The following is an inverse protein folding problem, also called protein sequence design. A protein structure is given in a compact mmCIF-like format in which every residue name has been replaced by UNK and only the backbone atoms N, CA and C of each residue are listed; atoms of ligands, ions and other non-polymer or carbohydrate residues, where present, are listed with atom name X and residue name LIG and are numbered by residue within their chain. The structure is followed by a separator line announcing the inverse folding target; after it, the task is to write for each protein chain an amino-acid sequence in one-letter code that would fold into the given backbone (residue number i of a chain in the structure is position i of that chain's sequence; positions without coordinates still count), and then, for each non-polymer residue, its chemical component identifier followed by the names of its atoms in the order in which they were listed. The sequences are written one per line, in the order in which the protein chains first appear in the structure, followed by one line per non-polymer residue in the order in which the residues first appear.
data_IF_035256067132
#
_entry.id   IF_035256067132
#
_cell.length_a   1.000
_cell.length_b   1.000
_cell.length_c   1.000
_cell.angle_alpha   90.00
_cell.angle_beta   90.00
_cell.angle_gamma   90.00
#
_symmetry.space_group_name_H-M   'P 1'
#
loop_
_entity.id
_entity.type
_entity.pdbx_description
1 polymer ?
#
# COMPACT_ATOMS: atom_id res chain seq x y z
N UNK A 1 7.85 7.15 -8.00
CA UNK A 1 8.22 5.82 -7.98
C UNK A 1 8.25 4.85 -8.60
N UNK A 2 8.96 3.93 -8.87
CA UNK A 2 8.75 2.86 -9.53
C UNK A 2 7.41 1.72 -8.94
N UNK A 3 6.31 1.51 -10.08
CA UNK A 3 5.59 1.37 -10.28
C UNK A 3 5.40 -0.26 -10.51
N UNK A 4 4.32 -1.27 -10.43
CA UNK A 4 4.48 -2.84 -11.38
C UNK A 4 3.68 -2.30 -13.12
N UNK A 5 3.75 -3.03 -13.45
CA UNK A 5 2.73 -3.22 -15.30
C UNK A 5 1.47 -3.08 -14.33
N UNK A 6 0.10 -2.46 -14.69
CA UNK A 6 -1.25 -2.65 -13.93
C UNK A 6 -1.81 -4.35 -14.52
N UNK A 7 -1.43 -4.49 -16.12
CA UNK A 7 -1.83 -5.46 -16.46
C UNK A 7 -1.12 -6.90 -16.41
N UNK A 8 -0.16 -6.80 -15.24
CA UNK A 8 0.40 -7.83 -14.78
C UNK A 8 -0.09 -8.24 -12.73
N UNK A 9 -1.29 -7.12 -12.54
CA UNK A 9 -2.15 -7.18 -11.15
C UNK A 9 -3.19 -7.34 -11.44
N UNK A 10 -3.28 -8.79 -10.25
CA UNK A 10 -4.66 -8.94 -10.31
C UNK A 10 -5.69 -8.77 -9.52
N UNK A 11 -4.98 -7.54 -8.34
CA UNK A 11 -5.76 -6.83 -7.69
C UNK A 11 -4.58 -6.41 -6.56
N UNK A 12 -4.84 -5.03 -5.59
CA UNK A 12 -4.33 -4.37 -4.92
C UNK A 12 -5.16 -4.77 -3.77
N UNK A 13 -4.53 -5.65 -2.49
CA UNK A 13 -4.63 -5.32 -0.99
C UNK A 13 -3.90 -4.11 -0.55
N UNK A 14 -4.84 -3.46 0.88
CA UNK A 14 -4.77 -2.53 1.59
C UNK A 14 -4.51 -2.96 2.94
N UNK A 15 -3.79 -3.32 4.00
CA UNK A 15 -4.37 -3.70 5.50
C UNK A 15 -4.12 -2.75 6.05
N UNK A 16 -5.50 -2.00 6.86
CA UNK A 16 -4.92 -1.07 7.99
C UNK A 16 -4.33 -1.91 8.77
N UNK A 17 -3.35 -1.49 9.31
CA UNK A 17 -2.23 -1.79 10.62
C UNK A 17 -2.39 -0.82 11.58
N UNK A 18 -2.89 -1.35 12.76
CA UNK A 18 -2.59 -0.60 14.21
C UNK A 18 -2.37 -1.50 15.35
N UNK A 19 -0.81 -1.02 15.66
CA UNK A 19 0.30 -1.36 16.78
C UNK A 19 -0.08 -3.07 16.90
N UNK A 20 0.62 -3.28 15.21
CA UNK A 20 1.18 -5.03 14.83
C UNK A 20 -0.35 -5.59 14.62
N UNK A 21 -0.95 -4.74 14.59
CA UNK A 21 -2.75 -5.99 13.91
C UNK A 21 -3.10 -5.31 13.16
N UNK A 22 -3.48 -5.79 11.90
CA UNK A 22 -4.08 -6.18 10.96
C UNK A 22 -5.89 -5.86 11.47
N UNK A 23 -6.77 -4.47 10.95
CA UNK A 23 -7.90 -4.49 12.11
C UNK A 23 -8.87 -4.45 10.25
N UNK A 24 -8.62 -4.03 9.43
CA UNK A 24 -9.10 -3.89 8.13
C UNK A 24 -9.07 -4.23 6.59
N UNK A 25 -9.06 -5.11 5.89
CA UNK A 25 -8.81 -5.43 4.52
C UNK A 25 -9.42 -4.87 3.54
N UNK A 26 -8.80 -4.34 2.34
CA UNK A 26 -9.74 -3.35 1.50
C UNK A 26 -8.93 -4.39 -0.03
N UNK A 27 -9.71 -5.02 -0.87
CA UNK A 27 -9.13 -5.62 -2.23
C UNK A 27 -9.78 -4.89 -3.09
N UNK A 28 -8.87 -4.16 -3.85
CA UNK A 28 -9.16 -3.13 -5.42
C UNK A 28 -9.11 -4.38 -6.59
N UNK A 29 -10.68 -4.75 -7.29
CA UNK A 29 -9.43 -5.51 -8.49
C UNK A 29 -10.17 -4.44 -9.86
N UNK A 30 -11.30 -3.66 -9.75
CA UNK A 30 -11.36 -2.74 -11.09
C UNK A 30 -9.88 -2.25 -11.78
N UNK A 31 -9.83 -2.65 -12.79
CA UNK A 31 -8.73 -2.28 -13.67
C UNK A 31 -8.40 -1.00 -13.52
N UNK A 32 -9.69 -0.67 -14.10
CA UNK A 32 -9.45 1.20 -13.63
C UNK A 32 -9.30 2.13 -12.58
N UNK A 33 -9.53 1.43 -11.53
CA UNK A 33 -8.67 2.06 -9.94
C UNK A 33 -7.28 1.32 -9.78
N UNK A 34 -7.12 0.53 -10.18
CA UNK A 34 -5.70 -0.09 -10.55
C UNK A 34 -4.91 1.34 -11.03
N UNK A 35 -5.24 1.32 -12.29
CA UNK A 35 -4.51 2.26 -13.02
C UNK A 35 -4.25 3.51 -12.15
N UNK A 36 -5.66 4.33 -11.93
CA UNK A 36 -5.44 5.72 -11.34
C UNK A 36 -4.65 5.29 -9.73
N UNK A 37 -4.88 3.88 -9.08
CA UNK A 37 -3.69 4.23 -7.94
C UNK A 37 -2.24 4.08 -8.24
N UNK A 38 -1.39 3.24 -9.36
CA UNK A 38 -0.40 3.50 -9.71
C UNK A 38 -0.28 4.80 -10.56
N UNK A 39 -1.03 5.30 -11.03
CA UNK A 39 -0.63 7.04 -11.95
C UNK A 39 -0.18 7.61 -10.24
N UNK A 40 -1.56 7.67 -8.85
CA UNK A 40 -0.90 8.74 -7.23
C UNK A 40 0.88 8.20 -7.37
N UNK A 41 0.69 6.94 -7.41
CA UNK A 41 2.07 6.11 -6.75
C UNK A 41 3.28 6.94 -8.13
N UNK A 42 3.10 6.87 -8.79
CA UNK A 42 4.16 7.43 -9.89
C UNK A 42 4.13 8.76 -9.47
N UNK A 43 3.18 9.52 -9.42
CA UNK A 43 2.88 11.14 -8.79
C UNK A 43 3.53 11.60 -7.70
N UNK A 44 4.14 10.58 -6.97
CA UNK A 44 4.58 10.62 -5.49
C UNK A 44 6.16 11.43 -5.96
N UNK A 45 6.26 11.94 -5.08
CA UNK A 45 7.86 12.90 -4.42
C UNK A 45 8.51 12.56 -3.64
N UNK A 46 10.17 11.76 -4.76
CA UNK A 46 11.12 10.71 -3.58
C UNK A 46 11.37 12.45 -2.59
N UNK A 47 11.71 11.82 -1.22
CA UNK A 47 12.02 12.21 -0.35
C UNK A 47 13.47 12.29 0.13
N UNK A 48 14.05 12.64 1.11
CA UNK A 48 15.40 12.65 1.86
C UNK A 48 15.52 11.51 2.74
N UNK A 49 14.49 11.15 3.02
CA UNK A 49 13.78 9.96 4.20
C UNK A 49 14.71 8.92 3.95
N UNK A 50 15.28 8.07 4.51
CA UNK A 50 15.80 6.71 4.33
C UNK A 50 14.55 5.45 4.79
N UNK A 51 14.86 4.49 3.46
CA UNK A 51 13.77 3.69 3.63
C UNK A 51 14.70 2.17 3.86
N UNK A 52 15.43 1.78 4.99
CA UNK A 52 16.38 0.53 5.66
C UNK A 52 15.27 -0.51 6.25
N UNK A 53 14.04 -0.48 5.95
CA UNK A 53 13.54 -2.00 6.63
C UNK A 53 12.17 -2.35 5.37
N UNK A 54 11.58 -3.47 5.84
CA UNK A 54 10.70 -3.87 4.74
C UNK A 54 9.08 -2.95 4.97
N UNK A 55 9.02 -2.39 6.18
CA UNK A 55 8.16 -1.44 7.14
C UNK A 55 8.65 -0.42 7.41
N UNK A 56 7.87 1.07 7.50
CA UNK A 56 7.67 2.25 8.21
C UNK A 56 7.61 2.14 9.74
N UNK A 57 8.49 2.28 10.28
CA UNK A 57 8.52 2.88 11.99
C UNK A 57 7.63 3.42 12.32
N UNK A 58 6.42 3.17 12.41
CA UNK A 58 4.82 3.19 12.46
C UNK A 58 4.14 3.12 13.32
N UNK A 59 3.32 3.16 14.37
CA UNK A 59 2.45 2.41 15.18
C UNK A 59 0.81 2.35 13.92
N UNK A 60 0.90 3.19 13.15
CA UNK A 60 -0.60 2.90 12.15
C UNK A 60 -0.05 3.46 11.04
N UNK A 61 -0.05 2.30 9.97
CA UNK A 61 -0.11 2.79 8.64
C UNK A 61 -1.04 1.48 7.91
N UNK A 62 -0.81 2.08 6.31
CA UNK A 62 -1.70 0.93 5.22
C UNK A 62 -0.57 0.01 5.18
N UNK A 63 -0.64 -0.84 5.49
CA UNK A 63 0.22 -2.46 4.03
C UNK A 63 -0.39 -2.83 2.71
N UNK A 64 0.51 -2.44 1.80
CA UNK A 64 -0.62 -2.62 0.60
C UNK A 64 0.48 -3.59 -0.49
N UNK A 65 0.01 -4.54 -0.69
CA UNK A 65 0.03 -5.54 -1.38
C UNK A 65 -0.16 -5.51 -2.83
N UNK A 66 0.64 -5.28 -3.60
CA UNK A 66 0.27 -5.61 -5.29
C UNK A 66 0.64 -7.17 -5.63
N UNK A 67 -0.67 -7.68 -5.88
CA UNK A 67 -0.71 -8.72 -6.15
C UNK A 67 -0.52 -8.95 -7.56
N UNK A 68 0.33 -10.11 -8.11
CA UNK A 68 0.32 -10.48 -9.80
C UNK A 68 -0.45 -11.16 -10.16
N UNK A 69 -0.76 -11.35 -11.24
CA UNK A 69 -1.35 -12.90 -12.18
C UNK A 69 -0.73 -13.79 -12.30
N UNK A 70 1.04 -13.68 -12.25
CA UNK A 70 1.57 -14.63 -11.89
C UNK A 70 1.89 -15.60 -10.83
N UNK A 71 1.26 -15.01 -9.64
CA UNK A 71 1.20 -15.18 -8.22
C UNK A 71 2.52 -14.33 -7.84
N UNK A 72 2.57 -14.40 -6.41
CA UNK A 72 3.23 -13.75 -5.22
C UNK A 72 2.98 -12.28 -5.23
N UNK A 73 3.50 -11.03 -4.90
CA UNK A 73 3.39 -9.65 -4.83
C UNK A 73 4.23 -8.73 -4.27
N UNK A 74 4.06 -7.33 -4.41
CA UNK A 74 5.48 -6.63 -3.92
C UNK A 74 4.59 -5.61 -2.75
N UNK A 75 5.01 -5.69 -1.76
CA UNK A 75 4.60 -4.86 -0.62
C UNK A 75 5.10 -3.03 -0.63
N UNK A 76 4.03 -2.13 -0.61
CA UNK A 76 4.34 -0.61 0.07
C UNK A 76 3.60 -0.70 1.22
N UNK A 77 3.90 0.83 2.06
CA UNK A 77 2.84 1.28 2.90
C UNK A 77 2.87 2.28 2.97
N UNK A 78 1.51 2.80 3.32
CA UNK A 78 1.42 4.67 3.50
C UNK A 78 0.98 4.71 4.82
N UNK A 79 1.81 5.91 5.30
CA UNK A 79 1.61 6.25 6.98
C UNK A 79 1.71 7.50 6.55
N UNK A 80 1.10 8.43 8.10
CA UNK A 80 0.82 10.11 8.04
C UNK A 80 2.18 10.42 8.94
N UNK A 81 2.40 11.34 9.15
CA UNK A 81 3.38 12.15 9.89
C UNK A 81 3.17 13.64 9.63
N UNK A 82 2.79 14.58 10.44
CA UNK A 82 2.98 15.86 10.54
C UNK A 82 2.43 16.29 9.75
N UNK A 83 1.14 15.66 9.63
CA UNK A 83 -0.32 15.71 8.95
C UNK A 83 0.31 15.50 7.34
N UNK A 84 1.30 14.92 6.91
CA UNK A 84 1.64 14.88 5.76
C UNK A 84 1.73 13.35 5.01
N UNK A 85 1.37 12.74 4.51
CA UNK A 85 1.14 11.29 3.67
C UNK A 85 2.65 10.80 2.94
N UNK A 86 2.68 9.59 2.97
CA UNK A 86 3.70 9.52 2.90
C UNK A 86 3.97 7.85 2.11
N UNK A 87 4.51 7.58 1.04
CA UNK A 87 4.63 5.98 0.81
C UNK A 87 5.98 5.43 0.99
N UNK A 88 6.25 4.27 1.89
CA UNK A 88 6.99 3.79 2.04
C UNK A 88 7.26 2.89 0.90
N UNK A 89 8.24 2.26 0.31
CA UNK A 89 8.82 1.41 -0.59
C UNK A 89 10.06 0.64 -0.01
N UNK A 90 10.01 -0.21 0.59
CA UNK A 90 11.33 -1.55 1.07
C UNK A 90 12.36 -0.77 0.44
N UNK A 91 13.73 -0.27 1.17
CA UNK A 91 15.02 -0.56 0.62
C UNK A 91 15.64 0.71 -0.94
N UNK A 92 14.30 1.27 -1.13
CA UNK A 92 13.93 2.23 -2.17
C UNK A 92 13.37 3.67 -2.12
N UNK A 93 13.31 3.83 -0.68
CA UNK A 93 13.01 5.29 -0.27
C UNK A 93 11.80 5.62 0.16
N UNK A 94 11.24 7.01 0.80
CA UNK A 94 9.88 7.41 0.68
C UNK A 94 9.72 8.52 -0.31
N UNK A 95 8.40 8.16 -0.88
CA UNK A 95 8.08 9.60 -1.21
C UNK A 95 6.43 9.91 -0.39
N UNK A 96 6.25 11.43 -0.77
CA UNK A 96 5.49 12.35 -0.42
C UNK A 96 4.36 12.09 -1.63
N UNK A 97 3.44 12.27 -0.89
CA UNK A 97 1.75 12.68 -1.91
C UNK A 97 1.49 13.21 -1.75
N UNK A 98 1.45 14.17 -2.92
CA UNK A 98 -0.11 15.47 -3.34
C UNK A 98 -1.16 15.32 -2.21
N UNK A 99 -2.07 16.77 -2.21
CA UNK A 99 -2.99 16.60 -1.77
C UNK A 99 -4.58 15.77 -2.38
N UNK A 100 -3.75 16.05 -3.59
CA UNK A 100 -5.34 15.96 -4.37
C UNK A 100 -4.96 14.09 -4.92
N UNK A 101 -3.38 13.71 -4.53
CA UNK A 101 -3.33 12.16 -4.96
C UNK A 101 -4.13 11.39 -3.21
N UNK A 102 -4.34 11.97 -2.47
CA UNK A 102 -5.61 11.43 -1.20
C UNK A 102 -6.77 11.11 -1.61
N UNK A 103 -7.19 12.18 -1.44
CA UNK A 103 -8.55 12.43 -2.70
C UNK A 103 -9.00 11.25 -3.89
N UNK A 104 -8.17 11.32 -4.72
CA UNK A 104 -7.97 9.73 -5.51
C UNK A 104 -8.05 8.36 -4.68
N UNK A 105 -6.90 8.08 -4.05
CA UNK A 105 -7.14 6.84 -2.98
C UNK A 105 -7.96 6.85 -1.87
N UNK A 106 -8.16 7.60 -1.16
CA UNK A 106 -9.92 7.38 -0.60
C UNK A 106 -11.15 7.00 -0.86
N UNK A 107 -11.44 7.57 -2.92
CA UNK A 107 -12.60 7.14 -3.54
C UNK A 107 -12.20 5.78 -3.69
N UNK A 108 -11.27 5.41 -4.11
CA UNK A 108 -10.71 3.81 -5.01
C UNK A 108 -10.54 2.97 -3.01
N UNK A 109 -10.00 3.21 -2.37
CA UNK A 109 -10.54 3.05 -0.81
C UNK A 109 -11.95 2.32 -0.72
N UNK A 110 -12.63 3.41 -0.95
CA UNK A 110 -13.79 3.46 -0.50
C UNK A 110 -14.90 2.20 -1.59
N UNK A 111 -14.33 2.38 -2.65
CA UNK A 111 -15.01 1.12 -3.64
C UNK A 111 -14.94 -0.07 -3.71
N UNK A 112 -12.97 -0.35 -3.45
CA UNK A 112 -12.84 -1.49 -2.76
C UNK A 112 -13.93 -2.34 -1.68
N UNK A 113 -13.49 -3.79 -1.77
CA UNK A 113 -14.60 -4.85 -1.08
C UNK A 113 -13.46 -4.95 0.17
N UNK A 114 -14.60 -4.41 0.98
CA UNK A 114 -13.49 -4.15 2.61
C UNK A 114 -14.45 -4.99 3.45
N UNK A 115 -13.40 -6.08 4.55
CA UNK A 115 -13.13 -6.80 5.30
C UNK A 115 -12.62 -6.29 6.50
N UNK A 116 -13.64 -6.64 7.48
CA UNK A 116 -12.67 -6.53 9.11
C UNK A 116 -12.45 -7.78 9.00
N UNK A 117 -11.09 -7.69 9.98
CA UNK A 117 -9.94 -8.46 10.42
C UNK A 117 -9.68 -8.74 11.42
N UNK A 118 -8.80 -9.44 11.79
CA UNK A 118 -7.84 -9.58 13.49
C UNK A 118 -7.03 -10.43 13.11
N UNK A 119 -5.96 -10.00 12.46
CA UNK A 119 -4.61 -10.72 12.09
C UNK A 119 -3.10 -9.67 12.98
N UNK A 120 -2.51 -10.41 12.76
CA UNK A 120 -1.26 -9.82 13.79
C UNK A 120 -0.38 -9.80 12.30
N UNK A 121 0.84 -8.89 12.27
CA UNK A 121 1.21 -8.23 11.28
C UNK A 121 2.19 -9.28 10.74
N UNK A 122 3.01 -10.37 11.45
CA UNK A 122 3.81 -11.12 11.02
C UNK A 122 2.71 -11.99 10.02
N UNK A 123 1.46 -12.30 10.84
CA UNK A 123 0.89 -13.46 9.98
C UNK A 123 0.64 -13.23 8.67
N UNK A 124 0.13 -11.55 8.37
CA UNK A 124 -0.16 -10.92 7.26
C UNK A 124 0.89 -11.10 6.54
N UNK A 125 1.72 -10.68 7.09
CA UNK A 125 3.15 -10.84 6.14
C UNK A 125 3.47 -12.16 5.82
N UNK A 126 3.83 -13.59 6.40
CA UNK A 126 3.87 -14.71 5.73
C UNK A 126 2.73 -15.37 5.09
N UNK A 127 1.39 -14.59 5.30
CA UNK A 127 0.36 -15.58 4.25
C UNK A 127 0.31 -14.46 2.66
N UNK A 128 1.22 -13.39 2.94
CA UNK A 128 1.10 -13.01 1.34
C UNK A 128 2.86 -13.27 0.57
N UNK A 129 3.19 -13.31 1.80
CA UNK A 129 4.92 -13.73 1.07
C UNK A 129 5.29 -15.12 0.73
N UNK A 130 4.27 -16.07 1.02
CA UNK A 130 3.98 -17.30 0.32
C UNK A 130 4.65 -17.56 -1.00
N UNK A 131 5.91 -17.64 -1.13
CA UNK A 131 6.59 -18.15 -2.54
C UNK A 131 5.41 -19.92 -2.92
#
# INVERSE_FOLDING_TARGET
MEVPNPEDLSSITFINVVNEKGIERVIVYEQSDIYKLLEVFKNSKKTNKESISDLPNKTKFNAIFFNFTSGGNNLRSIYEENEVFYIHQPYNGVFKLGSNDLYVLDEIIEKGKKESISMQLEDILKDNFKR
#
